data_IF_944409800712
#
_entry.id   IF_944409800712
#
_cell.length_a   1.000
_cell.length_b   1.000
_cell.length_c   1.000
_cell.angle_alpha   90.00
_cell.angle_beta   90.00
_cell.angle_gamma   90.00
#
_symmetry.space_group_name_H-M   'P 1'
#
loop_
_entity.id
_entity.type
_entity.pdbx_description
1 polymer ?
#
# COMPACT_ATOMS: atom_id res chain seq x y z
N UNK A 1 11.80 -4.83 11.61
CA UNK A 1 12.14 -4.81 10.38
C UNK A 1 12.61 -3.26 9.79
N UNK A 2 10.88 -2.65 9.21
CA UNK A 2 11.52 -1.04 8.74
C UNK A 2 11.66 -0.24 9.56
N UNK A 3 11.55 -0.48 10.92
CA UNK A 3 11.94 1.03 11.59
C UNK A 3 13.85 0.26 11.96
N UNK A 4 13.94 -0.25 11.97
CA UNK A 4 15.78 -1.06 11.75
C UNK A 4 16.28 -0.12 10.69
N UNK A 5 17.65 0.60 10.76
CA UNK A 5 18.47 0.10 9.38
C UNK A 5 18.16 -0.65 8.46
N UNK A 6 18.65 -0.30 7.21
CA UNK A 6 18.53 -1.33 5.86
C UNK A 6 19.18 -2.92 6.40
N UNK A 7 18.64 -3.40 6.21
CA UNK A 7 19.26 -4.82 6.62
C UNK A 7 20.29 -5.64 5.69
N UNK A 8 19.91 -5.17 3.94
CA UNK A 8 20.94 -5.57 3.35
C UNK A 8 22.04 -4.88 3.27
N UNK A 9 23.36 -5.37 3.11
CA UNK A 9 24.36 -5.14 3.12
C UNK A 9 24.90 -4.63 1.80
N UNK A 10 25.60 -3.57 1.40
CA UNK A 10 26.49 -3.39 -0.01
C UNK A 10 27.45 -4.31 -0.11
N UNK A 11 27.46 -5.03 -0.66
CA UNK A 11 28.69 -6.29 -1.06
C UNK A 11 30.25 -5.49 -1.44
N UNK A 12 30.76 -5.78 -1.82
CA UNK A 12 32.36 -5.08 -2.20
C UNK A 12 31.89 -6.01 -3.66
N UNK A 13 32.50 -5.12 -4.56
CA UNK A 13 32.92 -5.12 -6.34
C UNK A 13 32.61 -6.45 -6.62
N UNK A 14 33.56 -7.49 -5.89
CA UNK A 14 34.37 -8.84 -6.57
C UNK A 14 33.46 -9.56 -5.63
N UNK A 15 32.04 -9.21 -4.81
CA UNK A 15 31.53 -10.49 -4.46
C UNK A 15 29.41 -10.21 -5.09
N UNK A 16 29.15 -9.07 -5.53
CA UNK A 16 28.18 -9.06 -5.92
C UNK A 16 27.61 -10.02 -6.45
N UNK A 17 27.82 -10.60 -7.38
CA UNK A 17 27.22 -12.27 -7.93
C UNK A 17 26.82 -12.81 -7.05
N UNK A 18 27.81 -12.94 -5.56
CA UNK A 18 27.91 -14.18 -4.45
C UNK A 18 26.65 -13.68 -3.85
N UNK A 19 26.82 -12.20 -3.33
CA UNK A 19 25.58 -11.38 -2.93
C UNK A 19 24.19 -11.26 -3.05
N UNK A 20 24.25 -11.38 -4.39
CA UNK A 20 23.01 -11.97 -5.57
C UNK A 20 22.22 -13.09 -5.41
N UNK A 21 23.18 -13.77 -5.51
CA UNK A 21 22.44 -15.12 -5.62
C UNK A 21 22.35 -15.55 -4.02
N UNK A 22 23.29 -15.10 -3.06
CA UNK A 22 22.56 -15.93 -1.52
C UNK A 22 21.24 -14.93 -1.34
N UNK A 23 21.14 -13.68 -1.55
CA UNK A 23 19.90 -13.04 -1.55
C UNK A 23 18.95 -13.60 -2.45
N UNK A 24 18.80 -13.82 -3.44
CA UNK A 24 17.84 -14.38 -4.32
C UNK A 24 16.92 -15.17 -3.22
N UNK A 25 17.69 -16.11 -2.92
CA UNK A 25 16.49 -17.12 -1.56
C UNK A 25 15.54 -16.54 -0.88
N UNK A 26 16.05 -15.51 -0.59
CA UNK A 26 15.19 -14.89 0.92
C UNK A 26 14.02 -14.04 0.24
N UNK A 27 14.17 -13.67 -1.15
CA UNK A 27 12.97 -12.40 -2.10
C UNK A 27 11.77 -13.34 -2.18
N UNK A 28 10.57 -12.46 -2.09
CA UNK A 28 9.50 -13.42 -1.47
C UNK A 28 8.78 -12.58 -2.85
N UNK A 29 8.41 -13.52 -3.67
CA UNK A 29 7.56 -13.01 -4.94
C UNK A 29 6.57 -11.34 -4.67
N UNK A 30 5.38 -11.86 -3.83
CA UNK A 30 4.60 -10.65 -3.50
C UNK A 30 5.21 -9.27 -3.04
N UNK A 31 6.57 -8.96 -2.56
CA UNK A 31 7.37 -7.57 -2.75
C UNK A 31 8.50 -7.29 -1.41
N UNK A 32 8.84 -6.30 -1.40
CA UNK A 32 10.09 -6.19 -0.65
C UNK A 32 9.63 -5.97 1.08
N UNK A 33 7.77 -5.61 1.31
CA UNK A 33 7.99 -5.82 2.72
C UNK A 33 7.79 -7.51 3.19
N UNK A 34 6.92 -8.41 2.28
CA UNK A 34 7.60 -10.11 2.56
C UNK A 34 8.58 -10.23 2.72
N UNK A 35 9.69 -9.52 1.30
CA UNK A 35 11.10 -10.34 2.00
C UNK A 35 11.38 -10.20 2.91
N UNK A 36 11.50 -8.89 3.87
CA UNK A 36 11.86 -8.53 5.11
C UNK A 36 11.10 -9.24 6.21
N UNK A 37 9.59 -10.07 5.86
CA UNK A 37 10.11 -10.76 7.04
C UNK A 37 10.17 -12.12 7.13
N UNK A 38 10.50 -12.49 5.58
CA UNK A 38 11.36 -14.07 5.38
C UNK A 38 12.93 -13.62 5.78
N UNK A 39 13.30 -12.52 5.65
CA UNK A 39 14.82 -12.28 6.15
C UNK A 39 14.26 -12.27 8.03
N UNK A 40 13.94 -11.56 8.15
CA UNK A 40 13.35 -12.09 9.82
C UNK A 40 13.25 -13.20 10.10
N UNK A 41 12.52 -13.83 9.70
CA UNK A 41 12.11 -15.54 10.05
C UNK A 41 13.54 -16.18 9.83
N UNK A 42 13.92 -16.18 8.68
CA UNK A 42 15.48 -17.21 8.82
C UNK A 42 16.67 -16.36 9.61
N UNK A 43 16.43 -15.43 9.90
CA UNK A 43 17.58 -15.21 10.58
C UNK A 43 17.44 -15.74 12.43
N UNK A 44 16.39 -15.53 12.80
CA UNK A 44 15.32 -16.71 14.12
C UNK A 44 15.49 -17.90 13.54
N UNK A 45 15.50 -18.55 12.86
CA UNK A 45 15.44 -19.77 12.49
C UNK A 45 16.94 -20.51 12.39
N UNK A 46 17.43 -19.58 11.93
CA UNK A 46 19.54 -20.16 12.14
C UNK A 46 20.01 -19.56 13.83
N UNK A 47 19.01 -19.53 14.39
CA UNK A 47 19.36 -19.16 15.89
C UNK A 47 20.04 -17.91 16.23
N UNK A 48 19.77 -16.76 15.28
CA UNK A 48 20.69 -15.44 15.63
C UNK A 48 21.70 -15.58 14.94
N UNK A 49 22.41 -16.62 14.48
CA UNK A 49 23.52 -16.71 13.77
C UNK A 49 24.50 -15.22 13.17
N UNK A 50 25.29 -14.67 13.38
CA UNK A 50 26.16 -13.60 12.93
C UNK A 50 26.94 -14.35 11.87
N UNK A 51 27.43 -15.68 11.48
CA UNK A 51 28.12 -16.00 10.35
C UNK A 51 27.27 -16.22 9.46
N UNK A 52 26.22 -16.53 9.59
CA UNK A 52 24.89 -16.56 8.53
C UNK A 52 24.16 -15.71 8.04
N UNK A 53 24.27 -14.37 8.83
CA UNK A 53 24.08 -13.11 8.07
C UNK A 53 25.42 -12.64 7.24
N UNK A 54 26.71 -13.38 8.02
CA UNK A 54 28.11 -12.45 7.04
C UNK A 54 27.55 -12.84 5.32
N UNK A 55 27.43 -14.36 5.85
CA UNK A 55 27.29 -15.51 4.37
C UNK A 55 26.29 -14.65 3.43
N UNK A 56 24.83 -14.45 3.81
CA UNK A 56 23.65 -13.90 3.70
C UNK A 56 24.02 -12.35 3.05
N UNK A 57 25.01 -11.90 3.34
CA UNK A 57 25.31 -10.03 3.49
C UNK A 57 23.77 -9.73 3.83
N UNK A 58 23.74 -9.80 5.30
CA UNK A 58 23.14 -9.04 6.00
C UNK A 58 23.47 -8.69 7.22
N UNK A 59 22.88 -7.56 7.50
CA UNK A 59 23.43 -6.66 8.43
C UNK A 59 22.69 -7.57 10.19
N UNK A 60 23.48 -8.16 10.56
CA UNK A 60 23.32 -8.72 11.66
C UNK A 60 22.83 -7.66 13.39
N UNK A 61 23.78 -6.19 12.86
CA UNK A 61 23.22 -5.60 13.82
C UNK A 61 21.66 -4.83 13.79
N UNK A 62 21.37 -4.90 12.64
CA UNK A 62 19.90 -4.24 12.05
C UNK A 62 18.72 -5.67 12.48
N UNK A 63 19.31 -6.18 12.59
CA UNK A 63 17.93 -7.72 12.58
C UNK A 63 18.13 -7.66 14.16
N UNK A 64 19.20 -7.87 14.88
CA UNK A 64 19.03 -7.40 16.53
C UNK A 64 18.51 -6.56 17.31
N UNK A 65 18.21 -5.55 16.50
CA UNK A 65 17.77 -4.18 16.85
C UNK A 65 16.18 -4.64 16.51
N UNK A 66 15.93 -5.22 15.28
CA UNK A 66 14.38 -5.39 14.85
C UNK A 66 14.18 -6.38 15.73
N UNK A 67 14.87 -7.62 16.40
CA UNK A 67 14.39 -8.51 17.79
C UNK A 67 13.45 -7.54 18.84
N UNK A 68 14.90 -6.95 19.27
CA UNK A 68 14.47 -5.68 20.48
C UNK A 68 13.36 -5.38 20.46
N UNK A 69 12.99 -4.36 19.22
CA UNK A 69 11.80 -3.51 18.42
C UNK A 69 10.90 -4.30 18.77
N UNK A 70 10.79 -5.93 18.34
CA UNK A 70 9.89 -6.53 17.91
C UNK A 70 8.96 -6.58 19.80
N UNK A 71 9.68 -7.35 20.34
CA UNK A 71 9.57 -7.64 21.78
C UNK A 71 9.32 -6.53 22.56
N UNK A 72 9.55 -5.29 22.16
CA UNK A 72 8.95 -4.29 22.68
C UNK A 72 7.67 -3.65 22.65
N UNK A 73 7.34 -3.57 20.72
CA UNK A 73 6.13 -3.94 20.70
C UNK A 73 4.57 -5.05 21.18
N UNK A 74 5.33 -6.04 21.78
CA UNK A 74 4.79 -7.13 21.56
C UNK A 74 4.22 -6.69 23.07
N UNK A 75 5.08 -6.20 23.58
CA UNK A 75 4.61 -6.07 25.19
C UNK A 75 3.45 -4.50 25.32
N UNK A 76 3.85 -3.86 24.26
CA UNK A 76 2.81 -2.45 24.83
C UNK A 76 1.46 -3.20 23.86
N UNK A 77 1.41 -3.99 23.43
CA UNK A 77 0.38 -4.78 22.48
C UNK A 77 -0.61 -5.59 23.54
N UNK A 78 0.28 -6.48 24.51
CA UNK A 78 -0.45 -7.28 25.87
C UNK A 78 -0.58 -6.13 26.18
N UNK A 79 0.03 -4.86 26.84
CA UNK A 79 -0.50 -4.06 27.94
C UNK A 79 -1.97 -3.41 27.72
N UNK A 80 -1.82 -2.99 26.51
CA UNK A 80 -3.42 -2.75 26.11
C UNK A 80 -4.50 -3.44 25.72
N UNK A 81 -4.11 -4.94 26.29
CA UNK A 81 -4.78 -5.87 25.52
C UNK A 81 -4.83 -6.00 23.79
N UNK A 82 -4.33 -5.85 22.87
CA UNK A 82 -4.48 -5.64 21.41
C UNK A 82 -4.41 -7.05 21.27
N UNK A 83 -5.35 -8.15 20.62
CA UNK A 83 -5.39 -9.37 20.73
C UNK A 83 -4.08 -9.96 19.17
N UNK A 84 -3.17 -10.83 20.21
CA UNK A 84 -2.12 -11.05 18.91
C UNK A 84 -2.38 -12.43 18.69
N UNK A 85 -2.46 -12.50 17.14
CA UNK A 85 -2.47 -14.19 16.82
C UNK A 85 -0.92 -14.36 16.37
N UNK A 86 -1.07 -15.86 16.44
CA UNK A 86 0.26 -16.81 16.35
C UNK A 86 0.76 -15.92 14.63
N UNK A 87 1.78 -16.26 14.43
CA UNK A 87 2.12 -15.90 12.95
C UNK A 87 1.66 -16.98 11.95
N UNK A 88 1.26 -16.61 10.93
CA UNK A 88 0.28 -17.75 9.69
C UNK A 88 0.79 -17.13 8.34
N UNK A 89 2.54 -17.47 8.67
CA UNK A 89 3.02 -17.00 7.56
C UNK A 89 3.09 -18.18 6.46
N UNK A 90 3.64 -17.52 5.02
CA UNK A 90 3.32 -18.48 4.05
C UNK A 90 1.95 -19.15 3.34
N UNK A 91 1.13 -18.88 4.23
CA UNK A 91 -0.47 -18.49 3.49
C UNK A 91 -0.75 -17.58 2.42
N UNK A 92 -1.77 -17.58 1.52
CA UNK A 92 -2.13 -16.32 0.57
C UNK A 92 -3.07 -15.83 1.23
N UNK A 93 -3.92 -16.19 2.01
CA UNK A 93 -4.84 -15.20 3.11
C UNK A 93 -3.96 -14.38 4.01
N UNK A 94 -2.90 -15.12 4.53
CA UNK A 94 -1.68 -13.91 5.34
C UNK A 94 -1.43 -12.62 4.86
N UNK A 95 -0.62 -13.35 3.34
CA UNK A 95 0.11 -12.33 2.59
C UNK A 95 -1.44 -11.61 2.09
N UNK A 96 -2.12 -11.92 1.65
CA UNK A 96 -3.10 -10.61 1.39
C UNK A 96 -3.71 -10.23 2.75
N UNK A 97 -3.81 -10.50 3.78
CA UNK A 97 -4.30 -10.03 5.35
C UNK A 97 -2.84 -8.67 5.73
N UNK A 98 -1.90 -9.21 5.23
CA UNK A 98 -0.53 -8.46 5.18
C UNK A 98 -0.52 -7.28 4.63
N UNK A 99 -1.02 -7.50 3.20
CA UNK A 99 -0.70 -6.61 2.40
C UNK A 99 -1.96 -5.34 2.13
N UNK A 100 -3.39 -5.59 3.35
CA UNK A 100 -4.27 -5.33 4.02
C UNK A 100 -4.04 -4.80 4.88
N UNK A 101 -3.40 -4.75 6.17
CA UNK A 101 -2.90 -4.35 6.93
C UNK A 101 -1.59 -3.10 6.58
N UNK A 102 -0.89 -3.19 5.76
CA UNK A 102 0.07 -2.29 5.44
C UNK A 102 -0.38 -1.20 4.36
N UNK A 103 -1.72 -1.12 3.85
CA UNK A 103 -2.71 -0.47 3.38
C UNK A 103 -3.30 0.03 4.16
N UNK A 104 -3.47 -0.07 5.60
CA UNK A 104 -4.70 1.02 6.56
C UNK A 104 -3.25 2.06 7.06
N UNK A 105 -2.41 1.47 7.26
CA UNK A 105 -1.27 2.34 7.67
C UNK A 105 -0.56 3.22 6.93
N UNK A 106 -0.12 3.01 5.51
CA UNK A 106 0.63 3.45 4.26
C UNK A 106 -0.50 3.88 3.10
N UNK A 107 -1.61 3.82 3.48
CA UNK A 107 -2.38 4.00 1.98
C UNK A 107 -1.79 5.47 1.05
N UNK A 108 -1.44 6.32 1.86
CA UNK A 108 -0.74 7.80 1.01
C UNK A 108 0.47 7.42 0.65
N UNK A 109 1.47 6.37 0.48
CA UNK A 109 2.26 5.76 0.01
C UNK A 109 1.82 4.68 -1.01
N UNK A 110 1.25 5.29 -2.28
CA UNK A 110 1.01 3.92 -3.05
C UNK A 110 1.40 4.68 -5.05
N UNK A 111 2.04 3.91 -5.13
CA UNK A 111 2.55 4.19 -6.56
C UNK A 111 1.36 3.38 -7.72
N UNK A 112 1.24 4.21 -9.04
CA UNK A 112 0.51 2.89 -10.18
C UNK A 112 2.14 3.16 -11.63
N UNK A 113 1.86 2.22 -12.08
CA UNK A 113 2.78 1.86 -12.95
C UNK A 113 1.84 2.56 -14.68
N UNK A 114 2.49 3.71 -15.00
CA UNK A 114 1.92 4.18 -16.37
C UNK A 114 1.81 3.26 -17.75
N UNK A 115 2.74 2.76 -17.70
CA UNK A 115 3.28 2.28 -18.78
C UNK A 115 3.51 1.20 -19.47
N UNK A 116 3.22 -0.13 -18.21
CA UNK A 116 3.91 -1.09 -18.12
C UNK A 116 5.48 -1.99 -17.89
N UNK A 117 6.06 -0.03 -18.13
CA UNK A 117 7.10 -0.48 -18.21
C UNK A 117 8.27 -0.59 -16.81
N UNK A 118 7.05 0.05 -15.48
CA UNK A 118 7.91 0.17 -14.37
C UNK A 118 8.39 2.03 -13.84
N UNK A 119 7.53 2.38 -14.92
CA UNK A 119 7.46 3.76 -14.57
C UNK A 119 6.34 4.32 -13.60
N UNK A 120 7.06 4.51 -12.66
CA UNK A 120 5.74 4.69 -11.32
C UNK A 120 5.24 5.87 -11.39
N UNK A 121 4.14 6.64 -11.06
CA UNK A 121 3.36 7.49 -10.76
C UNK A 121 2.85 7.81 -9.50
N UNK A 122 3.29 8.19 -7.90
CA UNK A 122 3.49 8.57 -6.79
C UNK A 122 1.70 9.27 -6.66
N UNK A 123 1.00 8.55 -6.38
CA UNK A 123 -0.38 9.43 -6.41
C UNK A 123 -0.37 10.65 -5.25
N UNK A 124 -0.15 10.72 -4.36
CA UNK A 124 0.06 11.46 -3.36
C UNK A 124 1.23 12.94 -3.73
N UNK A 125 2.40 12.65 -4.59
CA UNK A 125 3.49 13.88 -5.04
C UNK A 125 2.97 14.15 -6.50
N UNK A 126 2.72 13.37 -7.25
CA UNK A 126 2.77 13.56 -8.58
C UNK A 126 3.82 13.68 -9.34
N UNK A 127 4.92 12.82 -8.58
CA UNK A 127 5.98 12.29 -8.87
C UNK A 127 6.40 10.85 -9.65
N UNK A 128 6.81 10.83 -11.09
CA UNK A 128 7.10 9.84 -11.38
C UNK A 128 8.77 9.08 -10.85
N UNK A 129 8.87 7.75 -10.48
CA UNK A 129 9.82 7.20 -9.98
C UNK A 129 9.95 5.64 -10.39
N UNK A 130 11.32 5.20 -10.26
CA UNK A 130 11.29 3.46 -10.42
C UNK A 130 11.32 2.49 -9.12
N UNK A 131 11.44 1.46 -9.12
CA UNK A 131 11.65 0.36 -8.19
C UNK A 131 13.71 0.70 -8.04
N UNK A 132 13.51 0.57 -6.79
CA UNK A 132 14.89 0.86 -6.54
C UNK A 132 15.52 -0.54 -7.14
N UNK A 133 17.19 -0.27 -7.71
CA UNK A 133 17.74 -1.95 -8.11
C UNK A 133 17.31 -3.05 -7.31
N UNK A 134 17.47 -3.01 -6.38
CA UNK A 134 17.96 -4.03 -5.19
C UNK A 134 16.16 -4.49 -4.92
N UNK A 135 15.01 -3.84 -5.27
CA UNK A 135 14.00 -4.40 -5.05
C UNK A 135 13.91 -5.79 -5.20
N UNK A 136 13.04 -6.43 -4.96
CA UNK A 136 12.40 -8.05 -5.13
C UNK A 136 12.23 -8.08 -6.71
N UNK A 137 11.60 -7.16 -7.56
CA UNK A 137 10.86 -7.56 -8.91
C UNK A 137 11.91 -7.52 -9.56
N UNK A 138 13.04 -6.77 -9.01
CA UNK A 138 14.17 -6.16 -10.07
C UNK A 138 15.55 -7.63 -9.90
N UNK A 139 15.64 -8.18 -8.79
CA UNK A 139 16.60 -9.45 -8.54
C UNK A 139 16.33 -10.39 -8.45
N UNK A 140 15.11 -11.01 -8.48
CA UNK A 140 14.72 -12.11 -8.55
C UNK A 140 15.03 -12.56 -9.83
N UNK A 141 14.95 -13.95 -10.24
CA UNK A 141 14.71 -14.42 -11.59
C UNK A 141 14.03 -15.97 -11.67
N UNK A 142 13.09 -16.25 -13.05
CA UNK A 142 13.18 -15.39 -13.81
C UNK A 142 12.99 -13.81 -13.49
N UNK A 143 13.36 -12.60 -14.04
CA UNK A 143 12.96 -11.47 -13.21
C UNK A 143 11.10 -11.50 -13.57
N UNK A 144 10.33 -10.65 -12.77
CA UNK A 144 8.91 -10.54 -13.12
C UNK A 144 8.81 -9.53 -13.71
N UNK A 145 7.34 -9.26 -14.51
CA UNK A 145 7.08 -7.94 -14.56
C UNK A 145 6.59 -6.94 -13.73
N UNK A 146 7.20 -5.73 -14.07
CA UNK A 146 6.61 -4.61 -12.96
C UNK A 146 5.54 -4.96 -12.42
N UNK A 147 4.82 -4.75 -11.29
CA UNK A 147 3.41 -4.53 -10.69
C UNK A 147 2.91 -3.57 -11.30
N UNK A 148 1.54 -3.64 -11.45
CA UNK A 148 0.81 -2.10 -11.86
C UNK A 148 0.41 -1.62 -10.71
N UNK A 149 0.37 -1.67 -9.78
CA UNK A 149 -0.29 -1.01 -8.55
C UNK A 149 0.65 -1.30 -7.40
N UNK A 150 1.11 -0.42 -6.37
CA UNK A 150 2.56 -0.91 -5.66
C UNK A 150 2.09 -0.24 -4.53
N UNK A 151 2.48 -0.42 -3.01
CA UNK A 151 2.54 0.13 -2.08
C UNK A 151 4.26 0.16 -1.35
N UNK A 152 5.02 1.37 -1.45
CA UNK A 152 5.96 1.73 -1.09
C UNK A 152 6.17 2.46 0.57
N UNK A 153 7.52 2.09 1.24
CA UNK A 153 7.56 2.55 2.53
C UNK A 153 8.77 3.87 2.17
N UNK A 154 9.46 3.67 1.23
CA UNK A 154 10.26 4.84 1.32
C UNK A 154 10.69 5.62 -0.17
N UNK A 155 10.84 6.77 -0.02
CA UNK A 155 10.89 7.72 -1.64
C UNK A 155 11.92 8.40 -1.58
N UNK A 156 12.95 8.37 -2.52
CA UNK A 156 13.92 9.19 -2.60
C UNK A 156 14.13 9.90 -3.42
N UNK A 157 14.52 11.52 -3.64
CA UNK A 157 14.50 12.24 -4.63
C UNK A 157 15.79 12.63 -4.75
N UNK A 158 16.21 11.76 -6.03
CA UNK A 158 17.92 11.67 -6.17
C UNK A 158 17.73 12.31 -7.96
N UNK A 159 18.91 11.70 -8.65
CA UNK A 159 18.91 11.93 -10.37
C UNK A 159 18.39 10.90 -10.80
N UNK A 160 17.51 9.76 -10.50
CA UNK A 160 17.16 8.70 -10.39
C UNK A 160 15.78 8.50 -9.27
N UNK A 161 14.64 9.53 -9.49
CA UNK A 161 13.93 9.17 -8.27
C UNK A 161 13.55 7.75 -7.88
N UNK A 162 13.76 7.65 -7.12
CA UNK A 162 13.40 5.63 -6.71
C UNK A 162 12.35 5.73 -5.32
N UNK A 163 11.46 4.27 -5.61
CA UNK A 163 10.71 4.29 -4.61
C UNK A 163 11.36 2.72 -3.72
N UNK A 164 11.58 2.42 -2.91
CA UNK A 164 12.62 1.78 -1.92
C UNK A 164 10.94 0.78 -0.91
N UNK A 165 11.61 -0.46 -0.61
CA UNK A 165 10.67 -1.42 -0.11
C UNK A 165 9.51 -1.52 -0.51
N UNK A 166 9.35 -1.86 -1.96
CA UNK A 166 7.67 -1.97 -2.79
C UNK A 166 6.96 -3.60 -2.21
N UNK A 167 6.02 -3.47 -2.45
CA UNK A 167 4.57 -4.45 -2.57
C UNK A 167 3.51 -4.08 -3.07
N UNK A 168 3.43 -5.17 -4.27
CA UNK A 168 2.43 -5.21 -5.26
C UNK A 168 0.67 -5.29 -4.10
N UNK A 169 0.57 -4.42 -5.10
CA UNK A 169 -1.12 -4.28 -3.81
C UNK A 169 -2.03 -4.48 -5.27
N UNK A 170 -3.49 -4.70 -4.83
CA UNK A 170 -4.65 -4.71 -5.30
C UNK A 170 -5.32 -3.58 -5.73
N UNK A 171 -6.02 -2.48 -6.58
CA UNK A 171 -6.42 -1.42 -6.36
C UNK A 171 -7.76 -1.39 -5.63
N UNK A 172 -8.42 -2.69 -5.77
CA UNK A 172 -10.09 -2.79 -4.83
C UNK A 172 -9.48 -2.34 -3.51
N UNK A 173 -8.43 -3.18 -2.65
CA UNK A 173 -8.30 -3.14 -1.58
C UNK A 173 -7.88 -1.64 -1.04
N UNK A 174 -7.69 -0.18 -1.99
CA UNK A 174 -7.73 0.67 -1.92
C UNK A 174 -8.84 1.49 -1.22
N UNK A 175 -9.82 1.00 -2.54
CA UNK A 175 -11.00 1.64 -2.35
C UNK A 175 -12.17 1.08 -1.56
N UNK A 176 -11.62 -0.62 -0.80
CA UNK A 176 -12.09 -0.73 0.56
C UNK A 176 -11.90 0.15 1.69
N UNK A 177 -10.30 0.24 1.55
CA UNK A 177 -9.85 0.26 2.62
C UNK A 177 -9.42 1.79 3.27
N UNK A 178 -9.56 2.93 2.03
CA UNK A 178 -9.67 4.17 2.03
C UNK A 178 -10.04 4.90 1.56
N UNK A 179 -11.54 4.61 1.32
CA UNK A 179 -12.39 5.30 0.29
C UNK A 179 -12.45 6.64 0.19
N UNK A 180 -12.57 7.76 1.38
CA UNK A 180 -12.64 9.01 1.72
C UNK A 180 -11.50 10.15 1.07
N UNK A 181 -9.83 9.17 1.39
CA UNK A 181 -8.83 9.21 0.18
C UNK A 181 -8.91 9.35 -1.16
N UNK A 182 -8.94 7.91 -1.48
CA UNK A 182 -8.99 7.67 -2.86
C UNK A 182 -10.50 8.20 -3.48
N UNK A 183 -11.46 8.15 -3.48
CA UNK A 183 -12.92 8.28 -3.97
C UNK A 183 -12.87 10.11 -4.02
N UNK A 184 -12.77 10.36 -2.93
CA UNK A 184 -12.90 12.25 -2.88
C UNK A 184 -11.49 12.90 -2.52
N UNK A 185 -10.89 12.29 -2.15
CA UNK A 185 -9.26 13.74 -1.68
C UNK A 185 -8.59 13.87 -2.79
N UNK A 186 -8.50 12.55 -3.42
CA UNK A 186 -7.60 12.18 -4.25
C UNK A 186 -7.57 13.16 -5.94
N UNK A 187 -6.76 14.33 -6.10
CA UNK A 187 -7.05 14.76 -7.48
C UNK A 187 -7.03 13.80 -8.68
N UNK A 188 -8.00 14.79 -9.56
CA UNK A 188 -8.28 14.26 -10.69
C UNK A 188 -6.70 13.78 -11.23
N UNK A 189 -7.32 12.32 -11.85
CA UNK A 189 -6.04 11.46 -12.80
C UNK A 189 -6.49 10.14 -13.16
N UNK A 190 -6.05 9.61 -14.31
CA UNK A 190 -6.21 8.13 -14.96
C UNK A 190 -6.05 7.62 -14.01
N UNK A 191 -5.29 7.25 -12.99
CA UNK A 191 -5.48 6.34 -11.67
C UNK A 191 -6.76 6.70 -10.42
N UNK A 192 -7.67 8.01 -10.46
CA UNK A 192 -8.29 8.37 -9.78
C UNK A 192 -9.83 7.51 -10.34
N UNK A 193 -9.64 8.34 -11.71
CA UNK A 193 -10.86 7.61 -12.59
C UNK A 193 -11.04 6.24 -12.63
N UNK A 194 -9.91 5.18 -12.91
CA UNK A 194 -10.23 3.83 -12.68
C UNK A 194 -10.21 3.40 -11.59
N UNK A 195 -10.21 4.39 -10.33
CA UNK A 195 -10.23 3.42 -9.04
C UNK A 195 -11.88 4.07 -8.79
N UNK A 196 -12.27 4.91 -9.49
CA UNK A 196 -13.84 5.27 -9.39
C UNK A 196 -14.62 4.51 -10.24
N UNK A 197 -14.70 4.02 -11.12
CA UNK A 197 -14.75 3.03 -11.87
C UNK A 197 -14.85 1.32 -11.55
N UNK A 198 -13.60 0.93 -10.94
CA UNK A 198 -13.81 -0.23 -9.88
C UNK A 198 -14.91 0.06 -8.91
N UNK A 199 -14.83 1.13 -8.45
CA UNK A 199 -16.05 0.94 -6.86
C UNK A 199 -17.30 1.10 -8.12
N UNK A 200 -17.79 1.56 -8.93
CA UNK A 200 -18.94 1.03 -9.98
C UNK A 200 -19.27 -0.45 -10.12
N UNK A 201 -18.14 -1.04 -10.52
CA UNK A 201 -18.58 -2.42 -10.74
C UNK A 201 -18.40 -3.49 -9.68
N UNK A 202 -17.94 -2.72 -8.51
CA UNK A 202 -18.18 -3.71 -7.34
C UNK A 202 -19.10 -3.63 -6.38
N UNK A 203 -20.07 -2.37 -6.81
CA UNK A 203 -21.24 -2.34 -6.16
C UNK A 203 -22.21 -3.53 -6.60
N UNK A 204 -23.06 -4.18 -5.91
CA UNK A 204 -23.85 -5.23 -6.41
C UNK A 204 -24.96 -4.45 -7.77
N UNK A 205 -25.56 -4.88 -9.03
CA UNK A 205 -26.91 -4.42 -9.55
C UNK A 205 -27.81 -4.18 -8.68
N UNK A 206 -28.37 -2.48 -8.86
CA UNK A 206 -29.20 -2.22 -7.76
C UNK A 206 -29.89 -3.00 -8.83
N UNK A 207 -30.95 -3.41 -6.97
CA UNK A 207 -32.35 -3.90 -7.79
C UNK A 207 -32.91 -2.70 -8.40
N UNK A 208 -33.79 -2.88 -9.62
CA UNK A 208 -34.43 -1.49 -10.08
C UNK A 208 -35.16 -1.11 -8.99
N UNK A 209 -34.97 0.06 -8.25
CA UNK A 209 -36.07 1.02 -7.71
C UNK A 209 -37.04 0.57 -8.42
N UNK A 210 -38.94 -0.34 -7.60
CA UNK A 210 -39.86 -0.19 -8.11
C UNK A 210 -40.53 0.61 -8.33
N UNK A 211 -40.78 1.74 -9.52
CA UNK A 211 -41.36 2.71 -9.85
C UNK A 211 -42.80 2.65 -9.47
N UNK A 212 -42.98 3.17 -8.58
CA UNK A 212 -44.73 3.17 -8.08
C UNK A 212 -45.34 4.66 -8.64
N UNK A 213 -45.63 4.39 -9.90
CA UNK A 213 -46.63 5.42 -10.65
C UNK A 213 -48.19 5.09 -10.06
N UNK A 214 -48.69 5.36 -9.09
CA UNK A 214 -50.08 5.44 -9.18
C UNK A 214 -50.47 6.92 -8.53
N UNK A 215 -51.06 8.01 -9.08
CA UNK A 215 -52.19 7.65 -10.35
C UNK A 215 -53.29 9.02 -9.68
N UNK A 216 -52.92 10.21 -10.73
CA UNK A 216 -53.83 11.09 -11.24
C UNK A 216 -54.92 11.91 -10.09
N UNK A 217 -55.55 13.13 -10.62
CA UNK A 217 -55.93 14.64 -10.28
C UNK A 217 -56.00 15.02 -9.04
N UNK A 218 -56.64 16.50 -9.07
CA UNK A 218 -57.44 17.03 -10.21
C UNK A 218 -56.93 18.82 -10.41
N UNK A 219 -56.45 19.43 -11.62
CA UNK A 219 -57.48 20.82 -12.10
C UNK A 219 -57.19 21.89 -10.95
N UNK A 220 -57.15 23.19 -11.71
CA UNK A 220 -57.63 24.87 -11.34
C UNK A 220 -56.75 25.77 -11.71
N UNK A 221 -57.08 26.14 -13.04
CA UNK A 221 -56.54 27.59 -13.49
C UNK A 221 -56.89 28.77 -12.70
N UNK A 222 -56.50 29.74 -12.48
CA UNK A 222 -56.71 31.06 -12.31
C UNK A 222 -56.83 31.79 -11.16
N UNK A 223 -56.48 33.27 -11.15
CA UNK A 223 -55.13 33.74 -10.92
C UNK A 223 -54.93 35.24 -9.92
N UNK A 224 -53.90 35.43 -9.54
CA UNK A 224 -53.97 36.96 -9.11
C UNK A 224 -52.73 37.61 -8.39
N UNK A 225 -51.66 37.40 -8.80
CA UNK A 225 -50.64 38.53 -8.11
C UNK A 225 -51.33 39.93 -7.52
N UNK A 226 -50.84 40.25 -6.63
CA UNK A 226 -49.75 41.32 -6.49
C UNK A 226 -48.86 41.39 -5.27
N UNK A 227 -47.58 41.65 -5.13
CA UNK A 227 -46.33 42.71 -3.94
C UNK A 227 -45.99 41.74 -2.57
N UNK A 228 -44.71 41.49 -2.67
CA UNK A 228 -44.10 42.53 -1.92
C UNK A 228 -42.66 41.68 -1.07
N UNK A 229 -41.79 42.03 -0.87
CA UNK A 229 -41.17 42.48 0.04
C UNK A 229 -39.65 40.75 0.18
N UNK A 230 -38.54 41.26 -0.76
CA UNK A 230 -37.29 40.78 -0.61
C UNK A 230 -36.84 40.43 1.35
N UNK A 231 -36.38 39.75 2.03
CA UNK A 231 -35.26 39.79 2.63
C UNK A 231 -34.50 39.25 2.23
N UNK A 232 -33.09 39.64 2.44
CA UNK A 232 -31.52 38.61 2.44
C UNK A 232 -31.35 38.65 3.92
N UNK A 233 -31.31 37.59 4.50
CA UNK A 233 -30.26 37.57 5.32
C UNK A 233 -29.07 36.34 5.37
N UNK A 234 -27.80 36.73 5.15
CA UNK A 234 -26.77 35.92 5.12
C UNK A 234 -26.66 35.59 6.54
N UNK A 235 -25.96 34.49 6.98
CA UNK A 235 -25.22 34.22 8.53
C UNK A 235 -24.08 33.88 8.53
N UNK A 236 -23.30 34.84 8.49
CA UNK A 236 -21.76 34.35 9.00
C UNK A 236 -22.07 33.72 10.29
N UNK A 237 -21.19 32.76 10.31
CA UNK A 237 -20.65 31.68 11.70
C UNK A 237 -19.46 32.50 12.13
N UNK A 238 -18.91 32.87 13.48
CA UNK A 238 -17.65 33.32 14.24
C UNK A 238 -16.69 32.19 14.41
#
# INVERSE_FOLDING_TARGET
MLTAPPCFLVPPPNKEEAAATHRRLLLHPEGDHLTLINVYNAYIQHNEDEAWCTTNYINAAALRLAVLIRAELLEVMQRIELPVSPPAFGCQDNSTNIKRALISGFFLKVAHDVDGSGNYLLLTHRHVAHLHPFSSYRCRRPQPGPPNWVLYHDFTISHDNCIRTVSEIHPHMLVELAPQYYLGNLPSSEGRDFLMELRQSLLPPGDPEEGGEEGAKARGEGPSDPRNQVSTDMCLIQ
#
